data_IF_580358958367
#
_entry.id   IF_580358958367
#
_cell.length_a   1.000
_cell.length_b   1.000
_cell.length_c   1.000
_cell.angle_alpha   90.00
_cell.angle_beta   90.00
_cell.angle_gamma   90.00
#
_symmetry.space_group_name_H-M   'P 1'
#
loop_
_entity.id
_entity.type
_entity.pdbx_description
1 polymer ?
#
# COMPACT_ATOMS: atom_id res chain seq x y z
N UNK A 1 16.33 1.17 13.38
CA UNK A 1 15.13 1.08 13.49
C UNK A 1 13.96 1.20 12.39
N UNK A 2 13.02 0.71 11.95
CA UNK A 2 11.93 0.60 11.09
C UNK A 2 10.98 1.05 11.48
N UNK A 3 10.38 2.33 11.04
CA UNK A 3 9.26 3.10 11.28
C UNK A 3 7.87 2.68 10.32
N UNK A 4 6.74 2.64 10.39
CA UNK A 4 5.73 2.52 9.25
C UNK A 4 4.89 3.83 9.47
N UNK A 5 4.81 4.71 8.60
CA UNK A 5 4.04 5.94 8.42
C UNK A 5 3.35 6.11 7.66
N UNK A 6 1.97 6.99 7.50
CA UNK A 6 1.17 7.24 6.92
C UNK A 6 2.06 8.28 6.02
N UNK A 7 2.30 8.42 4.23
CA UNK A 7 2.56 9.16 2.96
C UNK A 7 1.75 10.78 3.78
N UNK A 8 2.82 11.72 3.90
CA UNK A 8 2.12 12.94 3.74
C UNK A 8 2.34 13.41 2.58
N UNK A 9 0.95 14.33 2.24
CA UNK A 9 1.33 15.08 0.83
C UNK A 9 1.49 16.39 0.52
N UNK A 10 2.04 16.96 0.44
CA UNK A 10 2.85 17.04 -0.88
C UNK A 10 4.44 16.49 -0.57
N UNK A 11 4.68 16.28 0.96
CA UNK A 11 6.45 15.87 1.24
C UNK A 11 6.55 14.88 0.86
N UNK A 12 5.91 13.79 1.04
CA UNK A 12 5.84 12.07 0.65
C UNK A 12 6.00 12.20 -0.94
N UNK A 13 5.69 12.78 -1.69
CA UNK A 13 5.27 12.35 -3.16
C UNK A 13 6.25 11.92 -3.73
N UNK A 14 7.86 12.56 -3.66
CA UNK A 14 9.08 11.82 -4.37
C UNK A 14 9.13 10.80 -4.01
N UNK A 15 9.44 10.13 -2.66
CA UNK A 15 9.32 9.38 -1.74
C UNK A 15 8.25 8.09 -2.54
N UNK A 16 7.08 8.47 -2.26
CA UNK A 16 5.95 7.60 -2.55
C UNK A 16 6.33 6.74 -4.58
N UNK A 17 6.69 8.28 -5.33
CA UNK A 17 6.88 7.51 -7.22
C UNK A 17 8.13 6.98 -6.82
N UNK A 18 9.31 7.21 -6.39
CA UNK A 18 10.03 6.61 -6.36
C UNK A 18 10.15 5.11 -6.17
N UNK A 19 9.36 4.85 -5.39
CA UNK A 19 9.67 3.41 -4.41
C UNK A 19 8.28 2.35 -5.21
N UNK A 20 6.94 3.43 -5.94
CA UNK A 20 6.10 2.82 -7.02
C UNK A 20 7.08 2.67 -8.09
N UNK A 21 7.89 3.23 -9.08
CA UNK A 21 8.42 2.62 -10.09
C UNK A 21 9.63 1.95 -9.79
N UNK A 22 9.99 1.31 -8.80
CA UNK A 22 10.83 0.25 -8.39
C UNK A 22 9.83 -0.81 -8.40
N UNK A 23 8.90 -0.19 -7.84
CA UNK A 23 7.51 -1.46 -8.05
C UNK A 23 7.36 -2.31 -9.05
N UNK A 24 6.79 -1.27 -10.18
CA UNK A 24 6.29 -1.62 -11.13
C UNK A 24 7.93 -2.21 -12.06
N UNK A 25 9.08 -1.30 -11.91
CA UNK A 25 10.52 -1.83 -12.58
C UNK A 25 10.76 -3.62 -12.03
N UNK A 26 10.75 -4.04 -10.86
CA UNK A 26 10.12 -5.17 -10.46
C UNK A 26 9.68 -6.47 -10.41
N UNK A 27 8.24 -5.77 -11.58
CA UNK A 27 7.47 -6.51 -11.94
C UNK A 27 7.38 -7.21 -12.77
N UNK A 28 7.42 -8.84 -12.63
CA UNK A 28 7.73 -9.74 -14.19
C UNK A 28 6.23 -9.58 -15.00
N UNK A 29 5.29 -9.11 -14.64
CA UNK A 29 4.07 -9.07 -15.71
C UNK A 29 4.08 -7.27 -15.97
N UNK A 30 3.97 -7.64 -16.96
CA UNK A 30 3.59 -5.82 -17.75
C UNK A 30 2.07 -5.40 -17.13
N UNK A 31 2.68 -5.10 -16.10
CA UNK A 31 0.97 -3.83 -15.85
C UNK A 31 0.74 -2.58 -16.21
N UNK A 32 -0.29 -3.00 -17.25
CA UNK A 32 -0.68 -1.77 -18.15
C UNK A 32 -0.05 -0.56 -17.94
N UNK A 33 1.07 -0.22 -18.48
CA UNK A 33 1.75 0.89 -18.06
C UNK A 33 0.94 2.35 -18.17
N UNK A 34 -0.23 2.55 -18.94
CA UNK A 34 -1.43 3.84 -19.27
C UNK A 34 -1.90 4.12 -17.56
N UNK A 35 -2.57 3.05 -17.29
CA UNK A 35 -3.30 3.20 -15.79
C UNK A 35 -2.00 4.21 -14.89
N UNK A 36 -0.71 3.33 -15.05
CA UNK A 36 0.11 3.81 -13.92
C UNK A 36 1.08 5.57 -13.75
N UNK A 37 0.94 6.03 -14.98
CA UNK A 37 1.41 7.26 -15.33
C UNK A 37 -0.02 8.15 -14.74
N UNK A 38 -0.94 7.40 -15.21
CA UNK A 38 -2.37 8.60 -14.60
C UNK A 38 -2.51 8.55 -13.16
N UNK A 39 -1.86 7.40 -12.45
CA UNK A 39 -2.39 6.98 -11.21
C UNK A 39 -1.00 7.77 -10.19
N UNK A 40 0.05 7.60 -10.93
CA UNK A 40 1.36 8.72 -10.33
C UNK A 40 1.20 9.89 -9.86
N UNK A 41 0.95 10.47 -11.63
CA UNK A 41 -0.13 11.72 -11.64
C UNK A 41 -0.62 12.91 -10.63
N UNK A 42 -2.41 11.52 -10.45
CA UNK A 42 -2.99 11.92 -9.67
C UNK A 42 -2.71 12.03 -7.83
N UNK A 43 -1.64 11.72 -7.63
CA UNK A 43 -1.19 10.89 -6.19
C UNK A 43 -1.86 12.12 -5.11
N UNK A 44 -2.31 11.70 -4.24
CA UNK A 44 -2.56 10.69 -3.32
C UNK A 44 -3.77 10.06 -4.05
N UNK A 45 -4.75 10.90 -4.61
CA UNK A 45 -6.13 10.37 -5.65
C UNK A 45 -6.99 9.24 -4.62
N UNK A 46 -6.61 8.12 -5.55
CA UNK A 46 -7.71 7.23 -4.61
C UNK A 46 -7.19 6.72 -3.34
N UNK A 47 -5.96 7.16 -2.75
CA UNK A 47 -5.67 6.70 -1.72
C UNK A 47 -5.63 7.77 -0.85
N UNK A 48 -6.05 8.70 -1.07
CA UNK A 48 -6.34 9.87 -0.13
C UNK A 48 -7.36 9.62 1.04
N UNK A 49 -7.25 10.38 1.74
CA UNK A 49 -7.61 10.31 3.26
C UNK A 49 -9.33 10.78 3.04
N UNK A 50 -10.02 10.69 3.82
CA UNK A 50 -10.55 9.37 4.58
C UNK A 50 -10.48 7.81 4.05
N UNK A 51 -10.60 8.30 3.06
CA UNK A 51 -11.78 6.76 2.33
C UNK A 51 -10.38 5.49 1.87
N UNK A 52 -8.85 6.24 1.87
CA UNK A 52 -7.66 5.34 1.45
C UNK A 52 -6.50 5.81 2.50
N UNK A 53 -5.25 5.20 1.95
CA UNK A 53 -3.83 5.70 2.81
C UNK A 53 -2.66 4.89 1.65
N UNK A 54 -1.96 5.69 1.83
CA UNK A 54 -0.66 5.33 1.61
C UNK A 54 0.23 5.24 2.52
N UNK A 55 1.00 3.74 2.95
CA UNK A 55 2.07 3.69 3.79
C UNK A 55 3.42 3.86 3.11
N UNK A 56 4.54 4.47 4.18
CA UNK A 56 5.98 4.16 3.54
C UNK A 56 6.21 3.53 4.96
N UNK A 57 7.33 2.61 4.54
CA UNK A 57 8.52 2.22 5.60
C UNK A 57 9.89 2.49 5.47
N UNK A 58 9.65 3.53 6.38
CA UNK A 58 11.17 3.88 6.74
C UNK A 58 12.10 3.13 7.36
N UNK A 59 13.14 3.01 7.10
CA UNK A 59 14.49 2.13 8.01
C UNK A 59 15.75 3.04 7.32
N UNK A 60 16.57 3.03 8.77
CA UNK A 60 17.76 4.27 8.36
C UNK A 60 17.75 5.57 7.95
N UNK A 61 16.63 5.83 8.10
CA UNK A 61 16.44 7.03 6.98
C UNK A 61 15.86 7.01 5.51
N UNK A 62 16.10 5.76 4.77
CA UNK A 62 15.50 5.74 3.99
C UNK A 62 14.19 4.81 3.54
N UNK A 63 13.16 5.27 3.15
CA UNK A 63 11.84 4.08 2.44
C UNK A 63 12.61 2.95 1.73
N UNK A 64 12.07 1.96 2.42
CA UNK A 64 12.15 0.45 1.73
C UNK A 64 11.24 -0.48 1.78
N UNK A 65 9.94 0.27 1.53
CA UNK A 65 8.62 -0.58 1.43
C UNK A 65 7.62 0.84 1.39
N UNK A 66 6.07 0.12 0.53
CA UNK A 66 5.13 1.10 0.76
C UNK A 66 4.23 -0.43 0.71
N UNK A 67 2.97 0.69 1.19
CA UNK A 67 1.56 -0.21 1.29
C UNK A 67 0.42 0.70 0.92
N UNK A 68 -0.62 0.13 0.12
CA UNK A 68 -1.72 1.17 0.33
C UNK A 68 -2.77 0.72 0.13
N UNK A 69 -3.98 1.42 0.85
CA UNK A 69 -5.31 0.84 0.64
C UNK A 69 -6.04 1.89 -0.28
N UNK A 70 -7.49 1.73 -0.97
CA UNK A 70 -8.36 2.88 -1.13
C UNK A 70 -10.06 1.71 -1.35
N UNK A 71 -11.22 2.88 -1.37
CA UNK A 71 -12.28 2.58 -1.36
C UNK A 71 -12.58 1.65 -2.23
N UNK A 72 -13.34 0.82 -2.00
CA UNK A 72 -13.78 -0.49 -3.27
C UNK A 72 -15.25 -0.14 -3.19
N UNK A 73 -16.12 -0.39 -1.58
CA UNK A 73 -17.53 0.41 -1.62
C UNK A 73 -17.33 0.79 -0.48
N UNK A 74 -18.74 1.47 0.26
CA UNK A 74 -18.59 1.94 1.41
C UNK A 74 -18.45 0.62 2.69
N UNK A 75 -18.03 -0.52 2.22
CA UNK A 75 -17.95 -1.49 3.05
C UNK A 75 -16.52 -1.78 3.04
N UNK A 76 -16.09 -2.28 1.97
CA UNK A 76 -14.78 -2.92 1.68
C UNK A 76 -13.79 -1.57 1.09
N UNK A 77 -12.93 -2.23 1.24
CA UNK A 77 -11.14 -1.84 0.51
C UNK A 77 -10.82 -2.62 0.25
N UNK A 78 -9.66 -2.98 -0.85
CA UNK A 78 -8.62 -3.07 -1.62
C UNK A 78 -7.26 -2.67 -0.98
N UNK A 79 -6.36 -3.72 -0.55
CA UNK A 79 -5.04 -2.90 -0.63
C UNK A 79 -4.53 -3.26 -1.45
N UNK A 80 -3.01 -2.52 -2.08
CA UNK A 80 -2.41 -1.95 -3.21
C UNK A 80 -0.76 -2.17 -2.82
N UNK A 81 0.01 -2.00 -3.62
CA UNK A 81 1.44 -1.90 -3.98
C UNK A 81 2.05 -2.10 -2.58
N UNK A 82 1.66 -3.16 -2.10
CA UNK A 82 2.65 -4.09 -0.97
C UNK A 82 3.66 -4.48 -1.67
N UNK A 83 4.94 -3.84 -1.32
CA UNK A 83 6.27 -3.47 -1.86
C UNK A 83 7.35 -3.87 -0.57
N UNK A 84 8.07 -4.09 -0.66
CA UNK A 84 9.25 -4.43 0.24
C UNK A 84 10.54 -4.44 -0.61
N UNK A 85 11.42 -3.49 -0.68
CA UNK A 85 12.97 -3.52 -1.45
C UNK A 85 13.75 -5.02 -0.65
N UNK A 86 14.10 -5.84 -1.59
CA UNK A 86 15.34 -6.84 -0.80
C UNK A 86 16.46 -6.51 -0.33
N UNK A 87 16.65 -5.39 0.27
CA UNK A 87 17.51 -5.26 1.20
C UNK A 87 16.58 -5.13 2.57
N UNK A 88 16.02 -5.36 2.56
CA UNK A 88 14.16 -5.17 4.06
C UNK A 88 13.99 -6.18 4.26
N UNK A 89 14.44 -7.53 3.43
CA UNK A 89 13.70 -8.63 3.94
C UNK A 89 14.33 -9.19 5.16
N UNK A 90 13.27 -10.50 5.67
CA UNK A 90 13.80 -10.45 7.26
C UNK A 90 13.45 -9.55 8.60
N UNK A 91 13.15 -8.14 8.28
CA UNK A 91 12.89 -7.16 9.29
C UNK A 91 11.74 -7.46 9.04
N UNK A 92 10.40 -7.79 8.64
CA UNK A 92 9.22 -7.85 9.28
C UNK A 92 8.32 -6.44 8.35
N UNK A 93 8.75 -6.63 7.46
CA UNK A 93 8.50 -5.00 7.05
C UNK A 93 7.02 -5.38 6.02
N UNK A 94 6.89 -6.58 5.48
CA UNK A 94 5.55 -6.59 4.72
C UNK A 94 4.71 -6.88 5.68
N UNK A 95 4.53 -7.65 6.40
CA UNK A 95 3.80 -7.90 7.94
C UNK A 95 3.34 -6.60 8.48
N UNK A 96 4.44 -6.01 9.05
CA UNK A 96 4.27 -4.27 9.27
C UNK A 96 2.86 -3.56 8.66
N UNK A 97 3.52 -3.28 7.51
CA UNK A 97 2.74 -2.71 6.09
C UNK A 97 1.33 -2.88 5.85
N UNK A 98 0.83 -4.80 5.89
CA UNK A 98 -0.60 -5.00 6.15
C UNK A 98 -0.86 -4.88 7.31
N UNK A 99 -0.52 -4.95 8.38
CA UNK A 99 -1.32 -4.96 9.80
C UNK A 99 -1.39 -2.89 9.47
N UNK A 100 -0.73 -1.78 9.33
CA UNK A 100 -1.07 -0.62 9.63
C UNK A 100 -2.15 -0.83 8.51
N UNK A 101 -2.02 -0.89 7.30
CA UNK A 101 -2.95 -1.24 6.52
C UNK A 101 -5.05 -1.78 7.10
N UNK A 102 -4.66 -2.30 7.47
CA UNK A 102 -5.72 -3.12 7.93
C UNK A 102 -6.46 -2.21 8.97
N UNK A 103 -5.10 -1.39 10.24
CA UNK A 103 -5.86 -0.55 11.26
C UNK A 103 -6.24 0.31 10.65
N UNK A 104 -5.55 1.11 9.63
CA UNK A 104 -6.51 2.30 9.07
C UNK A 104 -7.84 2.02 8.60
N UNK A 105 -7.71 1.18 7.88
CA UNK A 105 -8.82 0.10 7.24
C UNK A 105 -10.10 0.32 7.89
N UNK A 106 -10.12 0.04 9.28
CA UNK A 106 -10.68 -0.59 10.25
C UNK A 106 -11.20 1.14 10.90
N UNK A 107 -10.73 1.92 11.26
CA UNK A 107 -10.19 3.34 11.59
C UNK A 107 -11.24 3.85 10.77
N UNK A 108 -10.86 3.60 9.42
CA UNK A 108 -11.74 4.22 8.15
C UNK A 108 -13.38 3.72 8.11
N UNK A 109 -13.76 2.50 9.16
CA UNK A 109 -15.01 2.00 8.74
C UNK A 109 -15.19 1.06 7.85
N UNK A 110 -13.93 -0.02 7.37
CA UNK A 110 -14.35 -0.78 6.20
C UNK A 110 -14.61 -1.99 7.33
N UNK A 111 -15.46 -3.25 6.42
CA UNK A 111 -15.72 -4.37 7.00
C UNK A 111 -14.90 -5.40 7.00
N UNK A 112 -14.38 -5.17 5.38
CA UNK A 112 -13.64 -6.40 4.44
C UNK A 112 -12.41 -5.30 4.01
N UNK A 113 -11.47 -5.91 3.57
CA UNK A 113 -10.25 -5.83 2.56
C UNK A 113 -10.17 -6.70 1.55
N UNK A 114 -9.54 -6.33 0.61
CA UNK A 114 -9.51 -7.35 -0.44
C UNK A 114 -8.36 -7.21 -1.03
N UNK A 115 -7.48 -8.48 -1.20
CA UNK A 115 -6.19 -8.11 -2.08
C UNK A 115 -6.10 -8.66 -3.70
N UNK A 116 -6.18 -8.17 -4.78
CA UNK A 116 -6.06 -9.05 -5.87
C UNK A 116 -4.80 -8.81 -6.34
N UNK A 117 -4.52 -10.41 -6.66
CA UNK A 117 -2.74 -10.98 -7.24
C UNK A 117 -2.83 -11.23 -9.06
N UNK A 118 -2.37 -10.73 -9.70
CA UNK A 118 -2.39 -10.89 -11.37
C UNK A 118 -1.05 -12.03 -11.47
N UNK A 119 -1.14 -13.44 -10.61
CA UNK A 119 -0.30 -14.05 -11.06
C UNK A 119 -0.70 -15.31 -10.43
N UNK A 120 -1.26 -16.00 -10.50
CA UNK A 120 -1.59 -17.72 -9.82
C UNK A 120 -1.51 -17.81 -8.61
N UNK A 121 -1.74 -16.83 -7.62
CA UNK A 121 -1.58 -16.82 -6.68
C UNK A 121 -3.11 -16.03 -5.89
N UNK A 122 -3.92 -17.39 -5.08
CA UNK A 122 -5.30 -17.21 -4.52
C UNK A 122 -5.26 -15.67 -3.96
N UNK A 123 -6.79 -15.08 -4.76
CA UNK A 123 -7.09 -13.96 -3.91
C UNK A 123 -7.48 -13.99 -2.62
N UNK A 124 -6.44 -13.06 -1.64
CA UNK A 124 -7.00 -13.01 -0.42
C UNK A 124 -7.79 -12.11 0.18
N UNK A 125 -9.01 -12.85 0.91
CA UNK A 125 -10.17 -11.94 1.66
C UNK A 125 -9.68 -11.92 3.15
N UNK A 126 -9.47 -10.93 3.47
CA UNK A 126 -9.02 -10.39 5.16
C UNK A 126 -10.43 -9.61 5.42
N UNK A 127 -10.72 -10.75 6.66
CA UNK A 127 -12.22 -9.97 7.42
C UNK A 127 -11.53 -8.93 8.42
N UNK A 128 -12.00 -7.72 8.36
CA UNK A 128 -11.52 -6.63 9.00
C UNK A 128 -12.34 -7.04 10.48
N UNK A 129 -12.07 -7.41 11.29
CA UNK A 129 -12.64 -7.72 12.75
C UNK A 129 -12.63 -6.26 13.50
N UNK A 130 -13.94 -6.37 14.26
CA UNK A 130 -13.92 -5.02 14.87
C UNK A 130 -12.79 -5.29 16.33
N UNK A 131 -11.99 -4.68 17.25
CA UNK A 131 -11.38 -4.87 17.69
C UNK A 131 -12.42 -5.11 18.82
N UNK A 132 -12.82 -5.86 20.04
CA UNK A 132 -13.76 -5.84 21.28
C UNK A 132 -13.15 -4.79 22.32
#
# INVERSE_FOLDING_TARGET
>A
MTRIERARFPEDLDAVKAIFCEYIGSASVSLDFQNYEDELATLPGKYAAPRGGLFLAWHAGAVVGCSGFREVDGTACEMKRVYVRPAARGLSVGRRLVERVLDEARAAGYARSQVFSKAGIKNFKFVITPVK
#
